data_IF_004550530402
#
_entry.id   IF_004550530402
#
_cell.length_a   1.000
_cell.length_b   1.000
_cell.length_c   1.000
_cell.angle_alpha   90.00
_cell.angle_beta   90.00
_cell.angle_gamma   90.00
#
_symmetry.space_group_name_H-M   'P 1'
#
loop_
_entity.id
_entity.type
_entity.pdbx_description
1 polymer ?
#
# COMPACT_ATOMS: atom_id res chain seq x y z
N UNK A 1 -58.90 -61.74 15.00
CA UNK A 1 -58.51 -60.50 13.83
C UNK A 1 -58.03 -59.09 14.34
N UNK A 2 -57.10 -58.57 14.02
CA UNK A 2 -56.70 -56.87 15.05
C UNK A 2 -57.45 -55.86 14.07
N UNK A 3 -58.37 -55.57 14.10
CA UNK A 3 -58.83 -54.57 13.82
C UNK A 3 -57.87 -53.44 14.05
N UNK A 4 -57.34 -52.88 12.55
CA UNK A 4 -56.36 -51.81 12.33
C UNK A 4 -57.15 -50.40 11.90
N UNK A 5 -57.01 -49.70 12.80
CA UNK A 5 -58.18 -48.47 13.29
C UNK A 5 -57.51 -47.75 11.82
N UNK A 6 -58.59 -47.39 10.99
CA UNK A 6 -58.40 -46.96 9.45
C UNK A 6 -58.00 -45.40 9.65
N UNK A 7 -58.79 -44.89 10.46
CA UNK A 7 -58.20 -43.42 10.96
C UNK A 7 -56.87 -43.70 10.85
N UNK A 8 -56.27 -44.21 11.52
CA UNK A 8 -54.57 -44.39 12.25
C UNK A 8 -53.84 -44.13 11.18
N UNK A 9 -53.98 -44.94 9.44
CA UNK A 9 -53.78 -45.24 9.01
C UNK A 9 -53.39 -43.94 7.94
N UNK A 10 -54.92 -43.43 7.59
CA UNK A 10 -54.79 -42.39 6.73
C UNK A 10 -53.77 -41.04 7.17
N UNK A 11 -54.33 -41.17 9.06
CA UNK A 11 -53.23 -40.07 9.61
C UNK A 11 -51.71 -40.03 9.61
N UNK A 12 -51.50 -41.41 9.63
CA UNK A 12 -49.89 -41.97 9.15
C UNK A 12 -49.48 -41.61 7.91
N UNK A 13 -50.10 -41.90 6.59
CA UNK A 13 -49.96 -41.40 5.61
C UNK A 13 -50.10 -39.98 5.10
N UNK A 14 -50.80 -39.39 5.85
CA UNK A 14 -50.91 -37.87 5.36
C UNK A 14 -49.97 -37.43 6.16
N UNK A 15 -49.59 -37.12 7.26
CA UNK A 15 -48.26 -37.14 7.98
C UNK A 15 -47.14 -37.59 7.14
N UNK A 16 -46.83 -38.66 6.27
CA UNK A 16 -45.88 -39.10 5.57
C UNK A 16 -45.54 -38.20 4.56
N UNK A 17 -46.79 -38.21 4.04
CA UNK A 17 -47.06 -37.42 2.32
C UNK A 17 -46.38 -35.87 2.91
N UNK A 18 -46.88 -34.97 4.13
CA UNK A 18 -46.37 -33.69 4.30
C UNK A 18 -44.46 -33.58 4.90
N UNK A 19 -43.92 -34.93 5.28
CA UNK A 19 -42.49 -34.73 5.27
C UNK A 19 -42.17 -35.04 4.11
N UNK A 20 -42.49 -35.56 3.22
CA UNK A 20 -42.18 -35.63 1.88
C UNK A 20 -42.01 -34.76 1.20
N UNK A 21 -43.27 -33.91 1.24
CA UNK A 21 -43.27 -32.77 0.04
C UNK A 21 -42.61 -31.55 0.98
N UNK A 22 -42.37 -31.50 2.13
CA UNK A 22 -41.35 -30.58 3.25
C UNK A 22 -40.00 -30.74 2.96
N UNK A 23 -39.49 -32.26 2.73
CA UNK A 23 -38.24 -32.73 2.34
C UNK A 23 -38.28 -32.32 0.77
N UNK A 24 -38.96 -32.00 -0.19
CA UNK A 24 -39.20 -31.70 -1.56
C UNK A 24 -38.44 -30.12 -1.27
N UNK A 25 -39.49 -29.52 -0.74
CA UNK A 25 -39.37 -28.31 -0.66
C UNK A 25 -38.22 -27.56 -0.32
N UNK A 26 -37.72 -28.33 1.28
CA UNK A 26 -36.33 -27.62 2.04
C UNK A 26 -35.21 -28.04 1.00
N UNK A 27 -35.00 -29.24 0.42
CA UNK A 27 -34.17 -29.77 -0.96
C UNK A 27 -34.02 -28.55 -1.97
N UNK A 28 -35.46 -28.23 -2.59
CA UNK A 28 -35.60 -26.63 -3.40
C UNK A 28 -34.83 -25.97 -2.91
N UNK A 29 -34.86 -25.21 -1.31
CA UNK A 29 -34.69 -24.52 -0.65
C UNK A 29 -33.29 -24.65 -0.71
N UNK A 30 -32.90 -25.62 -0.54
CA UNK A 30 -31.09 -26.45 -0.14
C UNK A 30 -30.07 -25.84 -1.43
N UNK A 31 -30.81 -25.44 -2.42
CA UNK A 31 -29.83 -25.35 -4.12
C UNK A 31 -29.75 -23.56 -3.98
N UNK A 32 -28.71 -23.23 -3.95
CA UNK A 32 -28.19 -21.91 -4.48
C UNK A 32 -28.47 -20.73 -3.46
N UNK A 33 -28.10 -20.57 -2.22
CA UNK A 33 -27.88 -18.68 -1.84
C UNK A 33 -26.90 -18.92 -2.91
N UNK A 34 -26.85 -18.02 -3.60
CA UNK A 34 -25.76 -17.14 -4.46
C UNK A 34 -24.99 -17.24 -3.65
N UNK A 35 -24.02 -16.75 -4.34
CA UNK A 35 -22.66 -15.75 -3.70
C UNK A 35 -23.12 -14.06 -3.39
N UNK A 36 -22.93 -13.56 -2.73
CA UNK A 36 -23.53 -11.77 -2.65
C UNK A 36 -22.29 -11.34 -2.77
N UNK A 37 -20.99 -11.86 -2.79
CA UNK A 37 -19.55 -10.96 -2.09
C UNK A 37 -19.32 -10.52 -3.41
N UNK A 38 -19.01 -9.53 -3.92
CA UNK A 38 -18.62 -9.01 -4.93
C UNK A 38 -17.37 -7.86 -4.91
N UNK A 39 -16.50 -8.45 -4.11
CA UNK A 39 -15.18 -7.70 -3.72
C UNK A 39 -14.43 -8.18 -4.95
N UNK A 40 -13.15 -7.02 -4.86
CA UNK A 40 -11.83 -6.98 -5.72
C UNK A 40 -10.77 -7.74 -4.64
N UNK A 41 -10.31 -9.24 -4.77
CA UNK A 41 -9.75 -9.78 -3.46
C UNK A 41 -7.95 -9.04 -4.19
N UNK A 42 -7.92 -8.90 -5.43
CA UNK A 42 -6.01 -8.64 -6.01
C UNK A 42 -6.17 -7.99 -7.00
N UNK A 43 -6.08 -6.79 -7.12
CA UNK A 43 -5.39 -6.45 -8.91
C UNK A 43 -4.12 -5.86 -8.49
N UNK A 44 -3.25 -6.17 -10.05
CA UNK A 44 -1.99 -6.38 -9.82
C UNK A 44 -1.81 -5.96 -11.41
N UNK A 45 -0.81 -4.84 -11.35
CA UNK A 45 0.08 -4.27 -13.04
C UNK A 45 1.32 -4.61 -12.91
N UNK A 46 1.71 -4.98 -14.28
CA UNK A 46 2.96 -5.11 -14.30
C UNK A 46 4.19 -4.33 -13.79
N UNK A 47 3.78 -3.51 -13.89
CA UNK A 47 4.82 -1.92 -14.13
C UNK A 47 4.72 -1.45 -12.79
N UNK A 48 3.83 -1.96 -11.58
CA UNK A 48 3.70 -1.65 -10.50
C UNK A 48 4.63 -1.51 -10.06
N UNK A 49 4.79 -0.17 -8.45
CA UNK A 49 6.23 -0.49 -7.57
C UNK A 49 5.12 0.11 -6.43
N UNK A 50 6.04 -0.96 -4.90
CA UNK A 50 4.94 -1.30 -4.13
C UNK A 50 3.72 -2.02 -3.98
N UNK A 51 3.05 -2.39 -2.66
CA UNK A 51 1.44 -3.03 -2.82
C UNK A 51 0.49 -2.56 -3.42
N UNK A 52 -0.56 -3.11 -4.12
CA UNK A 52 -1.64 -2.25 -4.13
C UNK A 52 -2.69 -2.08 -3.12
N UNK A 53 -2.99 -0.72 -2.75
CA UNK A 53 -4.14 -0.73 -1.37
C UNK A 53 -5.08 -0.90 -2.11
N UNK A 54 -6.19 -1.65 -1.27
CA UNK A 54 -7.88 -2.18 -1.74
C UNK A 54 -8.37 -1.60 -0.40
N UNK A 55 -9.44 -0.87 -0.17
CA UNK A 55 -10.26 -0.35 0.31
C UNK A 55 -11.41 -0.72 0.00
N UNK A 56 -12.01 -1.73 0.92
CA UNK A 56 -13.02 -2.71 0.58
C UNK A 56 -14.48 -2.11 1.38
N UNK A 57 -14.18 -0.75 2.19
CA UNK A 57 -15.08 -0.28 2.89
C UNK A 57 -15.93 0.45 1.86
N UNK A 58 -14.43 1.56 1.24
CA UNK A 58 -14.68 2.74 0.14
C UNK A 58 -14.61 1.84 -1.62
N UNK A 59 -14.72 0.74 -1.68
CA UNK A 59 -14.77 0.43 -3.00
C UNK A 59 -13.81 1.07 -3.68
N UNK A 60 -12.62 1.20 -3.38
CA UNK A 60 -11.24 1.86 -3.78
C UNK A 60 -9.77 0.95 -4.29
N UNK A 61 -9.23 1.28 -5.05
CA UNK A 61 -7.64 0.34 -5.23
C UNK A 61 -6.97 1.56 -5.36
N UNK A 62 -5.78 1.56 -5.21
CA UNK A 62 -4.87 2.96 -5.12
C UNK A 62 -3.57 1.68 -6.04
N UNK A 63 -3.07 2.17 -6.74
CA UNK A 63 -1.63 1.44 -7.88
C UNK A 63 -1.22 2.35 -7.52
N UNK A 64 0.27 2.23 -7.72
CA UNK A 64 1.40 3.31 -7.50
C UNK A 64 2.28 2.46 -8.69
N UNK A 65 3.05 3.40 -9.78
CA UNK A 65 3.88 3.08 -10.91
C UNK A 65 5.18 4.28 -10.92
N UNK A 66 6.25 3.90 -11.37
CA UNK A 66 7.33 4.81 -11.65
C UNK A 66 7.11 6.01 -12.87
N UNK A 67 7.62 6.81 -12.65
CA UNK A 67 7.77 7.73 -13.37
C UNK A 67 8.40 7.18 -15.10
N UNK A 68 7.39 7.78 -16.01
CA UNK A 68 7.83 7.03 -17.73
C UNK A 68 6.66 5.86 -17.13
N UNK A 69 5.93 5.27 -16.72
CA UNK A 69 5.37 4.25 -17.21
C UNK A 69 3.80 4.68 -17.94
N UNK A 70 3.93 3.76 -18.86
CA UNK A 70 3.01 4.31 -19.56
C UNK A 70 1.22 3.68 -19.45
N UNK A 71 0.60 4.75 -19.06
CA UNK A 71 -0.58 4.56 -18.14
C UNK A 71 -2.03 4.56 -19.01
N UNK A 72 -1.58 4.51 -20.24
CA UNK A 72 -2.88 4.82 -21.35
C UNK A 72 -3.25 3.22 -21.82
N UNK A 73 -2.59 2.44 -21.54
CA UNK A 73 -2.86 0.75 -21.70
C UNK A 73 -2.51 -0.21 -20.93
N UNK A 74 -2.26 -0.15 -19.67
CA UNK A 74 -2.19 -1.22 -18.61
C UNK A 74 -2.99 -2.03 -18.77
N UNK A 75 -2.20 -3.77 -18.55
CA UNK A 75 -3.45 -4.90 -18.46
C UNK A 75 -3.32 -5.26 -17.40
N UNK A 76 -4.64 -4.97 -16.14
CA UNK A 76 -4.57 -5.63 -14.62
C UNK A 76 -5.19 -6.78 -14.66
N UNK A 77 -3.92 -7.78 -13.76
CA UNK A 77 -4.57 -8.94 -13.62
C UNK A 77 -5.19 -8.81 -12.23
N UNK A 78 -6.73 -9.39 -12.27
CA UNK A 78 -7.67 -9.02 -11.20
C UNK A 78 -8.32 -9.86 -10.78
N UNK A 79 -8.14 -10.25 -9.36
CA UNK A 79 -8.66 -11.73 -8.86
C UNK A 79 -9.80 -10.96 -8.18
N UNK A 80 -11.29 -11.35 -7.87
CA UNK A 80 -12.66 -10.94 -7.35
C UNK A 80 -12.82 -12.00 -6.68
N UNK A 81 -14.31 -12.35 -6.05
CA UNK A 81 -15.09 -12.90 -5.00
C UNK A 81 -15.21 -14.42 -6.25
N UNK A 82 -15.57 -15.41 -5.17
CA UNK A 82 -16.00 -16.62 -5.79
C UNK A 82 -17.57 -16.49 -6.57
N UNK A 83 -17.36 -16.97 -7.69
CA UNK A 83 -18.56 -17.11 -8.73
C UNK A 83 -19.27 -15.79 -9.06
N UNK A 84 -18.06 -14.59 -8.70
CA UNK A 84 -18.32 -13.05 -9.18
C UNK A 84 -17.96 -12.76 -10.87
N UNK A 85 -17.57 -11.84 -11.19
CA UNK A 85 -17.43 -11.29 -12.58
C UNK A 85 -17.50 -10.09 -12.72
N UNK A 86 -16.30 -9.80 -13.48
CA UNK A 86 -15.82 -8.28 -13.47
C UNK A 86 -15.68 -7.67 -14.94
N UNK A 87 -16.19 -6.72 -15.00
CA UNK A 87 -16.40 -5.54 -15.95
C UNK A 87 -15.44 -4.23 -15.82
N UNK A 88 -14.34 -4.20 -16.74
CA UNK A 88 -13.71 -5.20 -17.51
C UNK A 88 -12.62 -6.18 -17.29
N UNK A 89 -13.24 -7.22 -18.26
CA UNK A 89 -12.55 -8.44 -17.69
C UNK A 89 -11.13 -8.37 -17.33
N UNK A 90 -10.54 -9.13 -16.06
CA UNK A 90 -8.89 -9.23 -16.25
C UNK A 90 -8.27 -9.16 -17.42
N UNK A 91 -7.32 -8.63 -17.54
CA UNK A 91 -6.11 -8.99 -18.66
C UNK A 91 -6.57 -7.64 -19.74
N UNK A 92 -7.54 -7.28 -19.68
CA UNK A 92 -8.11 -6.22 -21.01
C UNK A 92 -7.25 -4.95 -20.40
N UNK A 93 -7.18 -4.32 -21.43
CA UNK A 93 -5.90 -2.81 -21.38
C UNK A 93 -6.96 -2.47 -21.22
N UNK A 94 -6.48 -1.23 -20.33
CA UNK A 94 -7.46 0.42 -19.95
C UNK A 94 -6.26 1.31 -19.71
N UNK A 95 -7.16 2.48 -19.54
CA UNK A 95 -6.51 4.41 -20.11
C UNK A 95 -6.31 4.47 -18.53
N UNK A 96 -5.57 4.43 -17.60
CA UNK A 96 -5.73 5.01 -16.48
C UNK A 96 -5.06 6.59 -15.97
N UNK A 97 -4.99 7.69 -17.46
CA UNK A 97 -4.50 8.47 -16.95
C UNK A 97 -5.67 9.63 -16.36
N UNK A 98 -6.84 8.90 -16.02
CA UNK A 98 -7.86 9.30 -15.12
C UNK A 98 -8.30 8.12 -13.92
N UNK A 99 -9.07 8.79 -13.26
CA UNK A 99 -9.54 7.45 -12.77
C UNK A 99 -11.11 6.97 -13.30
N UNK A 100 -10.53 5.40 -13.44
CA UNK A 100 -11.36 4.38 -14.09
C UNK A 100 -12.22 3.30 -13.05
N UNK A 101 -13.52 2.91 -13.39
CA UNK A 101 -14.29 2.31 -12.68
C UNK A 101 -14.23 0.47 -13.06
N UNK A 102 -14.54 0.04 -12.49
CA UNK A 102 -14.55 -1.82 -12.60
C UNK A 102 -15.76 -2.30 -12.21
N UNK A 103 -16.82 -2.87 -12.38
CA UNK A 103 -18.19 -2.98 -12.32
C UNK A 103 -17.88 -4.98 -11.79
N UNK A 104 -17.96 -5.15 -10.40
CA UNK A 104 -18.11 -6.57 -9.91
C UNK A 104 -19.46 -6.95 -9.84
N UNK A 105 -19.58 -7.80 -10.47
CA UNK A 105 -21.29 -8.33 -10.50
C UNK A 105 -21.42 -10.06 -9.50
N UNK A 106 -22.01 -9.77 -8.21
CA UNK A 106 -21.99 -10.94 -7.70
C UNK A 106 -22.71 -11.69 -8.16
N UNK A 107 -22.85 -13.54 -8.23
CA UNK A 107 -23.57 -14.71 -8.53
C UNK A 107 -24.73 -14.62 -7.97
N UNK A 108 -25.21 -13.90 -6.80
CA UNK A 108 -26.66 -13.32 -7.15
C UNK A 108 -27.05 -12.19 -7.83
N UNK A 109 -26.23 -11.12 -8.56
CA UNK A 109 -26.47 -10.52 -9.36
C UNK A 109 -26.38 -8.72 -8.75
N UNK A 110 -26.06 -8.81 -7.74
CA UNK A 110 -25.51 -7.69 -6.80
C UNK A 110 -24.48 -7.16 -7.58
N UNK A 111 -24.60 -6.00 -8.31
CA UNK A 111 -23.30 -5.74 -8.29
C UNK A 111 -22.76 -3.74 -7.80
N UNK A 112 -21.09 -3.96 -7.38
CA UNK A 112 -20.62 -3.42 -7.13
C UNK A 112 -19.56 -2.21 -7.81
N UNK A 113 -19.14 -0.95 -8.00
CA UNK A 113 -18.42 -0.11 -8.92
C UNK A 113 -17.49 -0.08 -7.69
N UNK A 114 -15.95 -0.52 -8.35
CA UNK A 114 -15.05 -0.41 -7.88
C UNK A 114 -13.80 0.91 -8.93
N UNK A 115 -13.53 1.63 -7.89
CA UNK A 115 -12.88 2.54 -8.41
C UNK A 115 -10.96 2.71 -8.17
N UNK A 116 -10.65 2.83 -9.53
CA UNK A 116 -9.28 2.51 -9.42
C UNK A 116 -8.63 3.48 -10.03
N UNK A 117 -7.65 4.35 -9.50
CA UNK A 117 -6.51 5.52 -8.95
C UNK A 117 -4.74 4.39 -9.79
N UNK A 118 -4.44 5.13 -10.90
CA UNK A 118 -2.64 4.92 -10.89
C UNK A 118 -2.01 6.22 -10.76
N UNK A 119 -1.28 5.97 -9.64
CA UNK A 119 -0.86 7.07 -9.81
C UNK A 119 1.18 7.15 -10.08
N UNK A 120 1.39 8.21 -10.87
CA UNK A 120 2.68 8.06 -11.00
C UNK A 120 3.71 8.68 -10.57
N UNK A 121 4.23 7.80 -9.79
CA UNK A 121 5.55 8.36 -8.93
C UNK A 121 6.68 8.90 -9.69
N UNK A 122 6.82 9.80 -10.13
CA UNK A 122 7.87 10.70 -10.34
C UNK A 122 9.04 10.70 -9.08
N UNK A 123 9.71 9.92 -9.36
CA UNK A 123 10.59 9.16 -8.09
C UNK A 123 10.80 10.24 -6.69
N UNK A 124 10.50 10.14 -5.34
CA UNK A 124 9.49 10.82 -4.07
C UNK A 124 8.38 10.84 -4.01
N UNK A 125 7.96 9.56 -3.60
CA UNK A 125 6.05 9.82 -2.26
C UNK A 125 6.95 10.77 -1.61
N UNK A 126 6.71 12.09 -1.61
CA UNK A 126 6.16 12.34 -0.05
C UNK A 126 5.35 12.10 0.59
N UNK A 127 5.14 11.17 0.84
CA UNK A 127 4.85 10.50 2.29
C UNK A 127 5.46 11.37 3.37
N UNK A 128 5.00 12.96 3.09
CA UNK A 128 6.32 14.19 3.78
C UNK A 128 6.37 13.40 5.24
N UNK A 129 8.27 12.77 5.11
CA UNK A 129 8.72 13.34 6.37
C UNK A 129 9.00 14.83 6.00
N UNK A 130 8.54 15.75 6.90
CA UNK A 130 9.17 17.20 6.42
C UNK A 130 10.92 17.46 7.27
N UNK A 131 11.79 17.98 5.93
CA UNK A 131 12.76 17.48 5.87
C UNK A 131 13.53 17.99 7.40
N UNK A 132 14.55 17.02 7.52
CA UNK A 132 15.02 17.33 9.03
C UNK A 132 15.66 18.63 8.83
N UNK A 133 15.90 19.51 9.69
CA UNK A 133 16.34 20.21 9.92
C UNK A 133 17.87 20.54 10.62
N UNK A 134 18.37 21.27 10.10
CA UNK A 134 19.79 22.24 11.07
C UNK A 134 19.45 22.76 11.38
N UNK A 135 20.16 22.95 12.91
CA UNK A 135 19.81 23.99 13.87
C UNK A 135 21.43 23.80 14.54
N UNK A 136 22.04 25.05 14.32
CA UNK A 136 22.40 26.33 13.90
C UNK A 136 22.26 26.13 12.18
N UNK A 137 21.77 26.92 11.23
CA UNK A 137 22.02 27.36 9.93
C UNK A 137 22.02 28.77 9.43
N UNK A 138 23.03 29.33 9.16
CA UNK A 138 24.60 28.94 9.19
C UNK A 138 25.22 28.23 10.68
N UNK A 139 26.41 27.45 10.71
CA UNK A 139 26.74 26.90 11.79
C UNK A 139 27.82 26.97 11.61
N UNK A 140 29.07 27.27 12.78
CA UNK A 140 30.67 27.11 13.08
C UNK A 140 31.06 26.10 12.86
N UNK A 141 30.66 24.70 12.28
CA UNK A 141 30.96 23.12 12.18
C UNK A 141 29.93 22.40 13.18
N UNK A 142 29.50 23.04 14.24
CA UNK A 142 28.63 22.43 15.40
C UNK A 142 27.15 22.51 15.27
N UNK A 143 26.20 21.40 15.03
CA UNK A 143 25.26 21.58 14.47
C UNK A 143 24.27 20.26 14.95
N UNK A 144 22.79 20.85 15.46
CA UNK A 144 21.98 19.54 15.72
C UNK A 144 21.06 19.47 14.31
N UNK A 145 20.71 18.08 13.81
CA UNK A 145 19.71 17.52 13.24
C UNK A 145 18.79 17.04 14.06
N UNK A 146 17.21 17.62 13.41
CA UNK A 146 16.55 17.58 14.05
C UNK A 146 14.98 16.70 13.27
N UNK A 147 14.23 16.05 13.99
CA UNK A 147 13.30 15.26 12.84
C UNK A 147 13.55 14.08 12.42
N UNK A 148 14.58 13.62 12.95
CA UNK A 148 15.45 12.10 12.34
C UNK A 148 13.89 10.90 12.89
N UNK A 149 13.23 11.03 13.88
CA UNK A 149 12.58 9.75 14.24
C UNK A 149 11.38 9.37 12.55
N UNK A 150 11.20 10.75 11.91
CA UNK A 150 10.25 10.60 10.74
C UNK A 150 11.19 9.70 9.76
N UNK A 151 12.31 9.03 9.46
CA UNK A 151 12.51 8.21 9.13
C UNK A 151 12.97 6.48 9.83
N UNK A 152 11.93 6.02 9.08
CA UNK A 152 11.57 4.05 9.34
C UNK A 152 13.10 3.39 9.52
N UNK A 153 13.67 3.51 8.54
CA UNK A 153 15.18 3.06 8.15
C UNK A 153 15.81 3.54 7.78
N UNK A 154 16.94 4.61 8.89
CA UNK A 154 18.06 5.00 8.37
C UNK A 154 19.62 3.56 8.19
N UNK A 155 19.92 3.96 6.57
CA UNK A 155 21.04 3.64 6.77
C UNK A 155 22.28 4.13 6.60
N UNK A 156 22.04 5.47 6.78
CA UNK A 156 23.29 6.08 7.43
C UNK A 156 22.77 7.98 6.90
N UNK A 157 24.16 8.14 7.65
CA UNK A 157 23.90 9.85 7.17
C UNK A 157 25.41 10.57 6.39
N UNK A 158 25.70 11.23 5.26
CA UNK A 158 27.02 11.72 5.08
C UNK A 158 26.55 13.43 4.42
N UNK A 159 27.68 13.70 5.06
CA UNK A 159 27.76 15.39 5.04
C UNK A 159 29.07 15.32 3.68
N UNK A 160 28.66 16.36 2.79
CA UNK A 160 29.75 15.99 1.20
C UNK A 160 29.66 17.80 1.08
N UNK A 161 30.62 18.39 0.28
CA UNK A 161 30.94 19.78 -0.15
C UNK A 161 29.93 19.61 -1.27
N UNK A 162 29.78 20.84 -1.93
CA UNK A 162 29.73 21.05 -3.17
C UNK A 162 29.82 20.35 -4.93
N UNK A 163 31.54 19.25 -4.70
CA UNK A 163 31.68 19.16 -5.42
C UNK A 163 31.62 17.55 -5.01
N UNK A 164 30.80 17.24 -4.62
CA UNK A 164 30.42 15.69 -3.64
C UNK A 164 30.87 15.12 -2.83
N UNK A 165 32.37 15.26 -2.69
CA UNK A 165 33.31 14.84 -1.86
C UNK A 165 33.15 14.87 -0.60
N UNK A 166 32.41 13.34 0.23
CA UNK A 166 32.43 13.48 1.49
C UNK A 166 33.49 13.55 2.32
N UNK A 167 33.02 14.48 3.29
CA UNK A 167 33.95 14.79 4.80
C UNK A 167 33.88 13.85 5.18
N UNK A 168 35.52 12.87 5.92
CA UNK A 168 35.45 11.33 6.19
C UNK A 168 35.29 11.68 7.95
N UNK A 169 34.70 12.75 8.24
CA UNK A 169 34.56 12.90 9.98
C UNK A 169 33.26 12.93 10.57
N UNK A 170 32.47 12.22 9.95
CA UNK A 170 31.20 12.10 10.85
C UNK A 170 30.57 10.49 10.90
N UNK A 171 31.50 9.52 12.00
CA UNK A 171 30.85 8.38 12.39
C UNK A 171 29.52 8.98 12.63
N UNK A 172 28.86 8.59 12.59
CA UNK A 172 27.30 8.14 13.13
C UNK A 172 27.44 7.20 13.99
N UNK A 173 26.78 7.66 15.23
CA UNK A 173 26.64 6.59 16.82
C UNK A 173 25.83 5.71 16.30
N UNK A 174 25.94 4.55 15.96
CA UNK A 174 24.39 3.11 16.06
C UNK A 174 24.62 2.83 17.60
N UNK A 175 23.63 3.01 18.83
CA UNK A 175 22.35 3.79 18.39
C UNK A 175 22.09 5.03 18.19
N UNK A 176 21.51 5.50 17.30
CA UNK A 176 21.59 7.14 17.12
C UNK A 176 20.45 7.45 18.32
N UNK A 177 21.46 8.46 19.11
CA UNK A 177 20.75 9.15 19.87
C UNK A 177 20.18 10.52 19.75
N UNK A 178 18.69 11.10 20.29
CA UNK A 178 18.28 12.35 19.17
C UNK A 178 18.26 13.57 20.71
N UNK A 179 18.24 14.52 20.22
CA UNK A 179 19.16 15.27 19.09
C UNK A 179 20.16 14.79 18.95
N UNK A 180 20.31 14.59 17.17
CA UNK A 180 21.72 14.21 16.80
C UNK A 180 22.36 15.35 16.45
N UNK A 181 23.19 15.52 17.85
CA UNK A 181 24.21 16.50 17.51
C UNK A 181 25.60 16.15 16.79
N UNK A 182 26.30 17.04 16.07
CA UNK A 182 27.42 16.53 14.92
C UNK A 182 28.37 17.77 15.16
N UNK A 183 29.57 17.63 15.65
CA UNK A 183 30.16 18.76 15.25
C UNK A 183 31.75 18.21 14.44
N UNK A 184 31.70 19.08 13.49
CA UNK A 184 32.68 19.09 12.18
C UNK A 184 34.01 20.22 12.52
N UNK A 185 33.37 20.78 13.66
CA UNK A 185 34.84 21.77 13.58
C UNK A 185 36.33 21.75 14.09
N UNK A 186 36.36 20.30 14.03
CA UNK A 186 37.46 19.84 15.03
C UNK A 186 38.22 19.13 13.77
N UNK A 187 39.62 19.25 13.13
CA UNK A 187 40.30 18.70 12.56
C UNK A 187 40.87 17.68 13.21
N UNK A 188 40.71 16.27 12.94
CA UNK A 188 41.84 15.03 13.36
C UNK A 188 42.92 14.73 12.37
N UNK A 189 43.99 14.21 12.75
CA UNK A 189 45.67 13.67 11.90
C UNK A 189 45.16 13.18 10.81
N UNK A 190 44.16 13.00 10.68
CA UNK A 190 43.83 12.27 8.75
C UNK A 190 42.78 12.85 8.01
N UNK A 191 42.14 14.60 8.95
CA UNK A 191 41.72 15.37 7.57
C UNK A 191 41.53 16.60 8.31
N UNK A 192 41.97 17.83 7.51
CA UNK A 192 41.83 19.10 8.29
C UNK A 192 40.20 19.47 8.27
N UNK A 193 40.48 20.65 8.92
CA UNK A 193 39.14 21.35 9.44
C UNK A 193 38.29 21.87 8.44
N UNK A 194 36.90 21.59 7.78
CA UNK A 194 35.95 21.54 6.95
C UNK A 194 36.33 23.41 7.00
N UNK A 195 36.44 23.76 5.56
CA UNK A 195 36.46 25.17 5.10
C UNK A 195 35.00 25.65 5.63
N UNK A 196 35.06 27.31 5.55
CA UNK A 196 33.98 27.84 5.54
C UNK A 196 33.20 27.89 4.17
N UNK A 197 32.30 27.34 4.14
CA UNK A 197 31.59 26.56 2.91
C UNK A 197 29.96 26.37 2.73
N UNK A 198 29.56 26.24 1.56
CA UNK A 198 28.43 24.80 1.20
C UNK A 198 28.43 23.75 1.76
N UNK A 199 27.78 23.18 2.54
CA UNK A 199 28.09 21.54 2.44
C UNK A 199 26.62 21.36 2.47
N UNK A 200 26.13 19.74 1.84
CA UNK A 200 24.82 18.71 2.45
C UNK A 200 24.61 18.09 2.89
N UNK A 201 23.77 17.93 4.01
CA UNK A 201 24.21 16.91 4.51
C UNK A 201 23.12 15.91 3.52
N UNK A 202 23.14 14.38 4.23
CA UNK A 202 21.98 13.49 3.32
C UNK A 202 22.08 12.62 4.41
N UNK A 203 20.89 12.29 4.24
CA UNK A 203 20.35 11.01 5.25
C UNK A 203 20.05 9.70 3.95
N UNK A 204 20.25 8.16 4.20
CA UNK A 204 19.96 7.68 3.45
C UNK A 204 18.76 6.93 4.07
N UNK A 205 17.82 6.25 3.44
CA UNK A 205 17.35 5.22 3.94
C UNK A 205 17.52 4.38 2.59
N UNK A 206 16.21 2.91 3.32
CA UNK A 206 16.87 1.92 1.93
C UNK A 206 16.06 2.06 0.75
N UNK A 207 15.07 3.15 0.74
CA UNK A 207 14.28 3.47 -0.53
C UNK A 207 14.51 4.83 -1.33
N UNK A 208 15.03 5.41 -0.19
CA UNK A 208 15.04 7.18 -0.20
C UNK A 208 16.45 8.04 0.14
N UNK A 209 16.92 9.21 -0.15
CA UNK A 209 17.88 10.40 0.12
C UNK A 209 17.21 11.48 0.69
N UNK A 210 17.63 11.81 1.38
CA UNK A 210 17.06 13.16 1.68
C UNK A 210 18.13 14.32 1.79
N UNK A 211 18.26 15.45 1.33
CA UNK A 211 19.28 16.12 1.31
C UNK A 211 19.32 17.71 1.84
N UNK A 212 19.73 18.09 2.91
CA UNK A 212 19.64 19.77 3.42
C UNK A 212 20.90 20.17 3.13
N UNK A 213 20.67 21.77 2.64
CA UNK A 213 21.83 22.49 2.67
C UNK A 213 22.23 22.95 3.92
N UNK A 214 23.73 22.94 4.27
CA UNK A 214 24.37 23.30 5.48
C UNK A 214 25.41 24.84 5.22
N UNK A 215 25.57 25.94 5.81
CA UNK A 215 26.38 27.04 5.53
C UNK A 215 27.38 26.60 7.39
N UNK A 216 28.62 26.79 6.90
CA UNK A 216 29.22 26.68 7.70
C UNK A 216 30.10 28.04 7.49
N UNK A 217 30.42 28.64 8.20
CA UNK A 217 30.97 30.20 8.37
C UNK A 217 32.42 30.40 9.89
#
# INVERSE_FOLDING_TARGET
MKHFNILSIFLFTALLFTIQTAKAQYNEQKIFSQNGENDILSFQINEQIGETIIDTELYTILVEVPEGTNVTALTPEITISENATVNPESGTAQDFTQLYVYTVTAENGDAQEWMVTVDILTGITLANPSGFNIYPNPSNGVFTIENLTGFGNLLGLEITDITGKALEHAPVPLPLSLPLQIDISRATEHAPLPLPGIYFIKIKTETNIYTQKLIIH
#
